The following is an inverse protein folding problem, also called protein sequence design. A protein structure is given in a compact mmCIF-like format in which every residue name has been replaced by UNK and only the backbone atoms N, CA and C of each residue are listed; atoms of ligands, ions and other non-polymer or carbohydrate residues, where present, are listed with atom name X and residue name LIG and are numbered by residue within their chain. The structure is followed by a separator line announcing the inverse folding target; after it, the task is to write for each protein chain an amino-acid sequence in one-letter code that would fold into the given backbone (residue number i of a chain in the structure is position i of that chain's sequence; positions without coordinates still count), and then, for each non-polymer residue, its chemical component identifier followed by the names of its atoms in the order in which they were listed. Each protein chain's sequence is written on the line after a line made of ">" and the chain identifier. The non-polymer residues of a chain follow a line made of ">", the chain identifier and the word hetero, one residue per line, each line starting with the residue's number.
data_IF_675182349267
#
_entry.id   IF_675182349267
#
_cell.length_a   1.000
_cell.length_b   1.000
_cell.length_c   1.000
_cell.angle_alpha   90.00
_cell.angle_beta   90.00
_cell.angle_gamma   90.00
#
_symmetry.space_group_name_H-M   'P 1'
#
loop_
_entity.id
_entity.type
_entity.pdbx_description
1 polymer ?
#
# COMPACT_ATOMS: atom_id res chain seq x y z
N UNK A 1 -18.10 -5.51 -4.17
CA UNK A 1 -16.97 -4.65 -3.75
C UNK A 1 -15.98 -5.72 -3.96
N UNK A 2 -14.50 -5.49 -4.42
CA UNK A 2 -13.06 -6.15 -4.07
C UNK A 2 -12.62 -5.54 -3.40
N UNK A 3 -11.32 -6.36 -2.71
CA UNK A 3 -10.65 -5.65 -2.38
C UNK A 3 -9.15 -5.54 -2.99
N UNK A 4 -8.69 -4.14 -3.04
CA UNK A 4 -6.98 -3.97 -3.97
C UNK A 4 -6.10 -4.42 -3.12
N UNK A 5 -5.28 -5.30 -3.78
CA UNK A 5 -4.09 -5.79 -2.81
C UNK A 5 -2.87 -4.50 -3.28
N UNK A 6 -2.66 -3.00 -2.82
CA UNK A 6 -1.89 -1.82 -3.26
C UNK A 6 -0.64 -2.44 -2.71
N UNK A 7 0.19 -2.10 -3.91
CA UNK A 7 1.75 -2.15 -3.19
C UNK A 7 2.18 -0.92 -2.45
N UNK A 8 2.62 -1.17 -1.59
CA UNK A 8 3.15 0.36 -0.83
C UNK A 8 4.33 0.23 -0.60
N UNK A 9 5.11 1.17 -0.03
CA UNK A 9 6.57 1.85 0.97
C UNK A 9 6.13 2.12 2.10
N UNK A 10 6.87 1.28 2.96
CA UNK A 10 6.28 1.22 4.34
C UNK A 10 7.45 2.33 5.06
N UNK A 11 7.16 3.16 5.98
CA UNK A 11 8.51 3.15 7.29
C UNK A 11 8.19 3.44 8.09
N UNK A 12 8.64 3.45 9.64
CA UNK A 12 8.17 3.70 10.38
C UNK A 12 8.24 5.38 10.89
N UNK A 13 7.46 5.81 11.42
CA UNK A 13 8.03 7.29 11.62
C UNK A 13 7.80 7.64 13.09
N UNK A 14 8.74 9.05 13.23
CA UNK A 14 8.68 9.50 14.55
C UNK A 14 7.04 9.36 15.78
N UNK A 15 6.14 9.13 14.84
CA UNK A 15 4.94 8.92 15.98
C UNK A 15 4.89 7.58 16.31
N UNK A 16 5.48 6.51 15.77
CA UNK A 16 5.56 5.17 16.14
C UNK A 16 4.93 4.03 15.19
N UNK A 17 3.67 5.23 14.04
CA UNK A 17 3.08 4.63 13.24
C UNK A 17 3.97 4.35 11.72
N UNK A 18 3.54 2.82 11.57
CA UNK A 18 3.70 3.10 10.15
C UNK A 18 2.86 3.64 9.29
N UNK A 19 3.59 4.63 8.51
CA UNK A 19 3.17 5.20 7.03
C UNK A 19 3.49 4.55 5.73
N UNK A 20 2.84 4.53 4.96
CA UNK A 20 2.73 3.97 3.79
C UNK A 20 2.53 4.89 2.67
N UNK A 21 3.05 4.64 1.20
CA UNK A 21 2.53 5.46 0.29
C UNK A 21 2.84 4.27 -0.82
N UNK A 22 1.90 4.54 -1.53
CA UNK A 22 1.73 3.71 -2.69
C UNK A 22 2.83 3.61 -3.54
N UNK A 23 3.07 2.64 -4.26
CA UNK A 23 4.49 2.17 -5.28
C UNK A 23 4.83 3.36 -6.49
N UNK A 24 3.22 4.05 -6.83
CA UNK A 24 3.29 4.56 -7.98
C UNK A 24 2.35 3.41 -8.73
N UNK A 25 2.35 3.15 -10.51
CA UNK A 25 1.55 2.60 -10.79
C UNK A 25 1.26 1.21 -10.67
N UNK A 26 0.07 0.57 -10.07
CA UNK A 26 -0.53 -0.32 -10.08
C UNK A 26 -0.99 -1.38 -10.93
N UNK A 27 -0.33 -1.75 -12.03
CA UNK A 27 -1.03 -2.77 -12.85
C UNK A 27 -0.16 -3.77 -12.41
N UNK A 28 -0.90 -4.98 -13.19
CA UNK A 28 -0.17 -6.40 -12.78
C UNK A 28 1.14 -6.74 -13.75
N UNK A 29 0.68 -6.21 -14.63
CA UNK A 29 1.90 -6.53 -15.74
C UNK A 29 3.63 -4.89 -15.62
N UNK A 30 3.02 -4.59 -14.39
CA UNK A 30 4.35 -3.63 -14.07
C UNK A 30 4.88 -4.30 -12.87
N UNK A 31 5.65 -5.56 -13.36
CA UNK A 31 6.46 -6.33 -12.03
C UNK A 31 7.36 -5.52 -11.27
N UNK A 32 7.85 -4.40 -12.08
CA UNK A 32 9.16 -3.96 -10.96
C UNK A 32 8.53 -3.53 -9.70
N UNK A 33 6.89 -2.90 -9.55
CA UNK A 33 6.52 -2.16 -8.54
C UNK A 33 5.86 -3.13 -7.73
N UNK A 34 6.22 -4.47 -8.03
CA UNK A 34 5.88 -5.52 -6.81
C UNK A 34 7.41 -5.66 -6.11
N UNK A 35 8.55 -5.69 -7.03
CA UNK A 35 9.96 -6.18 -6.47
C UNK A 35 10.59 -5.09 -5.75
N UNK A 36 10.16 -3.94 -5.60
CA UNK A 36 9.99 -2.57 -4.56
C UNK A 36 9.39 -2.82 -3.26
N UNK A 37 8.17 -3.40 -3.36
CA UNK A 37 7.07 -3.31 -2.56
C UNK A 37 7.39 -4.10 -1.05
N UNK A 38 7.61 -3.41 0.23
CA UNK A 38 7.58 -4.15 1.10
C UNK A 38 6.35 -3.62 2.40
N UNK A 39 4.88 -3.94 1.13
CA UNK A 39 3.94 -3.96 1.95
C UNK A 39 3.05 -4.73 1.16
N UNK A 40 1.59 -4.87 1.63
CA UNK A 40 0.42 -4.82 0.66
C UNK A 40 -0.84 -4.23 1.73
N UNK A 41 -0.96 -3.05 0.63
CA UNK A 41 -2.60 -2.12 1.51
C UNK A 41 -4.01 -2.85 1.12
N UNK A 42 -4.74 -3.11 2.19
CA UNK A 42 -6.03 -3.52 1.59
C UNK A 42 -7.05 -2.55 1.43
N UNK A 43 -6.92 -2.01 0.51
CA UNK A 43 -8.23 -0.83 -0.21
C UNK A 43 -9.11 -1.49 -0.79
N UNK A 44 -10.41 -1.06 -0.08
CA UNK A 44 -11.85 -1.11 -0.41
C UNK A 44 -11.67 -0.74 -2.14
N UNK A 45 -12.55 -1.22 -3.11
CA UNK A 45 -12.81 -1.09 -3.86
C UNK A 45 -13.82 0.39 -4.04
N UNK A 46 -13.62 1.23 -5.30
CA UNK A 46 -14.15 2.64 -5.39
C UNK A 46 -13.36 3.60 -4.83
N UNK A 47 -13.34 4.77 -4.48
CA UNK A 47 -12.13 6.02 -4.50
C UNK A 47 -11.23 5.63 -3.99
N UNK A 48 -11.27 4.66 -3.01
CA UNK A 48 -9.95 4.36 -2.05
C UNK A 48 -9.76 5.22 -1.01
N UNK A 49 -8.85 5.30 -0.62
CA UNK A 49 -8.31 6.01 0.73
C UNK A 49 -8.09 7.40 0.46
N UNK A 50 -8.40 8.77 1.59
CA UNK A 50 -7.99 9.42 1.60
C UNK A 50 -6.39 9.57 2.12
N UNK A 51 -5.05 10.48 2.03
CA UNK A 51 -4.16 10.69 2.69
C UNK A 51 -4.72 11.10 4.27
N UNK A 52 -3.84 10.26 5.02
CA UNK A 52 -3.76 9.76 6.53
C UNK A 52 -4.71 9.01 6.93
N UNK A 53 -5.32 8.65 6.08
CA UNK A 53 -6.82 7.25 6.46
C UNK A 53 -6.11 6.31 6.75
N UNK A 54 -6.51 5.45 8.01
CA UNK A 54 -5.80 3.87 8.30
C UNK A 54 -6.37 2.82 7.65
N UNK A 55 -5.27 2.60 7.30
CA UNK A 55 -5.55 1.14 6.47
C UNK A 55 -4.55 -0.27 7.26
N UNK A 56 -4.92 -1.47 7.08
CA UNK A 56 -4.92 -2.59 7.03
C UNK A 56 -3.35 -3.09 6.04
N UNK A 57 -2.50 -3.05 6.98
CA UNK A 57 -1.15 -3.54 5.54
C UNK A 57 -0.52 -4.69 6.22
N UNK A 58 -0.19 -5.59 5.28
CA UNK A 58 0.24 -6.88 5.34
C UNK A 58 1.81 -6.67 4.69
N UNK A 59 2.69 -6.83 5.84
CA UNK A 59 4.40 -6.22 5.79
C UNK A 59 4.76 -7.39 4.73
N UNK A 60 5.69 -7.38 3.84
CA UNK A 60 6.12 -8.13 3.23
C UNK A 60 7.59 -8.50 3.92
N UNK A 61 8.34 -9.55 3.70
CA UNK A 61 10.02 -9.91 4.48
C UNK A 61 10.53 -9.70 3.36
#
# INVERSE_FOLDING_TARGET
>A
GKIHLMRVFGTFENDGRLHVRDTGPQGSHQLAATALANGLALVPDGEGLSAGSEVEVMLLG
#
